data_IF_687693228106
#
_entry.id   IF_687693228106
#
_cell.length_a   1.000
_cell.length_b   1.000
_cell.length_c   1.000
_cell.angle_alpha   90.00
_cell.angle_beta   90.00
_cell.angle_gamma   90.00
#
_symmetry.space_group_name_H-M   'P 1'
#
loop_
_entity.id
_entity.type
_entity.pdbx_description
1 polymer ?
#
# COMPACT_ATOMS: atom_id res chain seq x y z
N UNK A 1 7.75 -17.36 3.82
CA UNK A 1 8.30 -16.13 3.85
C UNK A 1 6.88 -15.01 3.17
N UNK A 2 6.96 -13.50 3.96
CA UNK A 2 5.91 -12.69 3.76
C UNK A 2 6.63 -11.47 3.16
N UNK A 3 5.70 -10.51 2.40
CA UNK A 3 6.25 -9.67 1.12
C UNK A 3 5.76 -8.56 1.83
N UNK A 4 6.28 -8.09 2.61
CA UNK A 4 5.17 -6.63 3.41
C UNK A 4 5.28 -5.21 1.89
N UNK A 5 3.95 -5.35 1.61
CA UNK A 5 3.63 -4.09 0.22
C UNK A 5 3.40 -2.54 0.85
N UNK A 6 3.21 -2.90 2.30
CA UNK A 6 3.50 -1.22 2.69
C UNK A 6 3.65 -0.59 3.96
N UNK A 7 5.02 -0.11 3.72
CA UNK A 7 5.64 0.56 5.04
C UNK A 7 6.05 1.65 4.90
N UNK A 8 6.27 2.50 6.05
CA UNK A 8 6.84 3.57 6.01
C UNK A 8 7.83 3.73 7.30
N UNK A 9 9.35 2.97 6.79
CA UNK A 9 10.35 3.29 7.58
C UNK A 9 10.93 3.99 7.53
N UNK A 10 10.44 5.87 6.99
CA UNK A 10 11.05 6.45 6.68
C UNK A 10 10.46 7.56 7.89
N UNK A 11 9.26 7.47 8.60
CA UNK A 11 8.64 8.14 9.06
C UNK A 11 9.43 8.56 11.03
N UNK A 12 9.43 9.05 11.29
CA UNK A 12 10.25 9.75 12.56
C UNK A 12 10.37 8.90 13.61
N UNK A 13 9.05 8.46 13.52
CA UNK A 13 8.79 7.30 14.93
C UNK A 13 9.74 5.73 14.75
N UNK A 14 10.28 5.64 13.55
CA UNK A 14 11.72 4.82 13.37
C UNK A 14 13.20 5.17 13.97
N UNK A 15 13.11 6.70 13.72
CA UNK A 15 14.48 7.27 13.81
C UNK A 15 15.78 6.85 14.88
N UNK A 16 15.44 6.57 15.94
CA UNK A 16 15.89 6.20 16.81
C UNK A 16 16.34 4.13 16.56
N UNK A 17 16.07 3.98 16.03
CA UNK A 17 16.26 1.68 15.85
C UNK A 17 15.81 1.63 14.13
N UNK A 18 15.93 2.75 13.34
CA UNK A 18 15.26 2.36 11.95
C UNK A 18 16.20 1.21 11.54
N UNK A 19 17.74 1.48 11.61
CA UNK A 19 18.57 0.87 11.17
C UNK A 19 18.77 -0.54 11.70
N UNK A 20 18.89 -0.75 13.00
CA UNK A 20 18.52 -2.25 13.90
C UNK A 20 17.47 -3.04 13.37
N UNK A 21 16.08 -2.32 13.29
CA UNK A 21 15.50 -2.93 13.07
C UNK A 21 14.91 -3.37 11.89
N UNK A 22 15.41 -2.51 10.44
CA UNK A 22 14.88 -3.16 9.54
C UNK A 22 16.31 -3.72 8.91
N UNK A 23 17.61 -3.87 9.26
CA UNK A 23 18.25 -4.85 9.74
C UNK A 23 18.46 -6.53 9.76
N UNK A 24 16.80 -6.18 10.70
CA UNK A 24 16.82 -7.61 11.15
C UNK A 24 15.35 -8.25 10.48
N UNK A 25 14.83 -7.54 9.73
CA UNK A 25 13.77 -8.17 9.18
C UNK A 25 13.70 -9.34 8.52
N UNK A 26 14.78 -9.82 7.47
CA UNK A 26 15.21 -10.53 7.07
C UNK A 26 15.12 -11.86 7.61
N UNK A 27 15.63 -11.85 9.07
CA UNK A 27 16.05 -12.83 9.75
C UNK A 27 14.16 -13.27 10.27
N UNK A 28 13.70 -12.61 10.33
CA UNK A 28 12.05 -12.52 11.18
C UNK A 28 11.51 -12.72 9.64
N UNK A 29 11.81 -13.21 8.72
CA UNK A 29 10.51 -13.67 7.55
C UNK A 29 10.49 -13.14 6.59
N UNK A 30 10.26 -11.39 6.86
CA UNK A 30 10.27 -10.77 5.72
C UNK A 30 11.14 -10.52 4.96
N UNK A 31 10.82 -10.92 3.80
CA UNK A 31 11.82 -11.03 2.87
C UNK A 31 11.72 -10.38 1.28
N UNK A 32 10.94 -9.64 1.23
CA UNK A 32 10.57 -8.14 0.38
C UNK A 32 9.50 -7.25 1.38
N UNK A 33 10.63 -5.99 1.57
CA UNK A 33 9.57 -4.57 1.64
C UNK A 33 8.79 -3.67 0.50
N UNK A 34 7.95 -2.77 0.04
CA UNK A 34 7.86 -1.54 0.07
C UNK A 34 7.93 -0.50 0.98
N UNK A 35 8.95 0.12 1.03
CA UNK A 35 8.97 1.24 1.59
C UNK A 35 7.63 2.57 0.91
N UNK A 36 7.07 2.90 1.36
CA UNK A 36 6.00 4.54 0.39
C UNK A 36 6.27 5.16 1.29
N UNK A 37 6.91 6.06 0.20
CA UNK A 37 6.77 8.13 -0.11
C UNK A 37 5.30 8.32 0.00
N UNK A 38 5.04 9.00 1.26
CA UNK A 38 3.96 9.71 1.23
C UNK A 38 3.81 11.26 0.67
N UNK A 39 4.86 11.99 1.20
CA UNK A 39 5.32 13.56 0.49
C UNK A 39 6.59 13.38 -0.14
N UNK A 40 6.90 14.55 -0.79
CA UNK A 40 8.33 14.49 -1.23
C UNK A 40 9.74 14.17 -0.77
N UNK A 41 9.81 14.57 0.70
CA UNK A 41 10.55 13.89 1.42
C UNK A 41 10.56 12.16 1.66
N UNK A 42 9.79 11.77 2.37
CA UNK A 42 9.35 10.58 2.08
C UNK A 42 9.85 9.83 1.05
N UNK A 43 9.70 10.37 -0.32
CA UNK A 43 9.85 9.62 -1.40
C UNK A 43 11.58 9.38 -1.97
N UNK A 44 11.69 10.54 -1.07
CA UNK A 44 13.53 10.74 -1.43
C UNK A 44 14.05 9.46 0.11
N UNK A 45 13.63 9.53 1.08
CA UNK A 45 13.80 8.45 2.14
C UNK A 45 13.84 7.45 1.93
N UNK A 46 12.48 6.68 1.12
CA UNK A 46 11.98 5.69 0.54
C UNK A 46 13.09 5.08 -0.88
N UNK A 47 13.57 5.99 -1.19
CA UNK A 47 14.37 5.71 -1.91
C UNK A 47 15.35 5.18 -1.71
N UNK A 48 16.23 6.20 -0.92
CA UNK A 48 17.43 6.36 -0.07
C UNK A 48 17.40 4.81 0.59
N UNK A 49 16.26 4.25 1.58
CA UNK A 49 16.16 3.02 2.01
C UNK A 49 16.62 1.80 1.25
N UNK A 50 15.52 1.64 0.01
CA UNK A 50 15.72 1.16 -1.30
C UNK A 50 17.14 1.06 -1.63
N UNK A 51 18.06 2.06 -1.74
CA UNK A 51 19.54 2.04 -2.53
C UNK A 51 20.37 1.38 -1.31
N UNK A 52 20.02 1.52 0.29
CA UNK A 52 20.85 0.62 1.04
C UNK A 52 20.59 -0.73 1.64
N UNK A 53 19.12 -1.21 1.02
CA UNK A 53 19.12 -2.39 1.66
C UNK A 53 18.59 -3.68 -0.01
N UNK A 54 19.14 -4.58 -0.12
CA UNK A 54 18.76 -5.05 -1.20
C UNK A 54 17.14 -5.49 -1.18
N UNK A 55 16.82 -5.44 0.05
CA UNK A 55 15.30 -6.45 -0.40
C UNK A 55 14.48 -5.02 0.13
N UNK A 56 14.56 -4.19 0.02
CA UNK A 56 13.60 -2.99 0.09
C UNK A 56 13.61 -2.65 -1.43
N UNK A 57 12.31 -1.86 -1.50
CA UNK A 57 12.10 -1.34 -2.90
C UNK A 57 10.77 -0.01 -2.34
N UNK A 58 11.27 0.99 -3.39
CA UNK A 58 10.32 1.89 -3.13
C UNK A 58 8.95 1.83 -4.01
N UNK A 59 7.96 2.22 -3.18
CA UNK A 59 6.82 3.22 -4.22
C UNK A 59 7.47 5.06 -3.87
N UNK A 60 6.96 5.98 -4.53
CA UNK A 60 6.92 6.98 -4.73
C UNK A 60 5.55 7.88 -5.42
N UNK A 61 5.45 8.42 -5.30
CA UNK A 61 4.15 9.54 -4.94
C UNK A 61 3.63 10.56 -3.98
N UNK A 62 2.45 11.17 -4.38
CA UNK A 62 2.31 12.31 -3.65
C UNK A 62 0.93 11.85 -2.60
N UNK A 63 0.43 11.85 -1.53
CA UNK A 63 -0.51 11.42 -0.80
C UNK A 63 -1.43 12.12 -0.92
N UNK A 64 -3.13 12.37 -0.93
CA UNK A 64 -3.75 13.26 -1.30
C UNK A 64 -4.00 14.54 0.03
N UNK A 65 -3.26 13.84 1.09
CA UNK A 65 -3.01 15.16 2.47
C UNK A 65 -1.70 16.31 2.40
N UNK A 66 -0.90 15.68 1.20
CA UNK A 66 0.07 16.20 0.97
C UNK A 66 0.07 16.94 -0.61
N UNK A 67 -1.06 17.15 -0.86
CA UNK A 67 -1.18 17.81 -2.34
C UNK A 67 0.08 19.46 -2.62
N UNK A 68 0.10 20.06 -1.53
CA UNK A 68 1.37 20.93 -1.80
C UNK A 68 2.44 20.69 -2.08
N UNK A 69 3.10 19.15 -2.01
CA UNK A 69 4.24 19.19 -2.38
C UNK A 69 4.19 18.66 -4.18
N UNK A 70 2.78 18.62 -4.69
CA UNK A 70 2.95 18.08 -5.67
C UNK A 70 3.61 19.30 -6.87
N UNK A 71 4.52 19.99 -6.58
CA UNK A 71 5.34 21.25 -7.43
C UNK A 71 5.31 20.48 -8.82
N UNK A 72 5.64 21.15 -9.42
CA UNK A 72 6.38 20.25 -11.28
C UNK A 72 7.55 19.72 -10.92
N UNK A 73 8.76 20.61 -10.36
CA UNK A 73 9.87 20.26 -9.83
C UNK A 73 9.83 18.74 -9.15
N UNK A 74 9.08 18.70 -8.04
CA UNK A 74 8.69 17.42 -7.41
C UNK A 74 8.38 16.32 -7.85
N UNK A 75 7.14 16.21 -9.12
CA UNK A 75 6.68 15.15 -10.26
C UNK A 75 7.81 15.28 -11.09
N UNK A 76 8.33 16.02 -11.90
CA UNK A 76 9.74 15.67 -12.46
C UNK A 76 10.28 14.83 -12.09
N UNK A 77 10.86 15.31 -10.89
CA UNK A 77 11.93 14.19 -9.67
C UNK A 77 11.42 12.82 -9.89
N UNK A 78 9.78 12.75 -9.37
CA UNK A 78 9.36 11.25 -9.38
C UNK A 78 9.03 10.67 -10.27
N UNK A 79 8.72 11.36 -11.51
CA UNK A 79 9.39 10.86 -12.70
C UNK A 79 10.19 9.80 -13.40
N UNK A 80 11.33 11.23 -12.87
CA UNK A 80 13.09 10.65 -13.41
C UNK A 80 13.29 9.30 -12.29
N UNK A 81 12.92 9.48 -11.09
CA UNK A 81 13.07 8.11 -10.32
C UNK A 81 12.21 6.99 -10.32
N UNK A 82 11.12 7.36 -10.90
CA UNK A 82 9.80 5.82 -12.04
C UNK A 82 10.68 5.15 -12.81
N UNK A 83 11.81 5.47 -13.23
CA UNK A 83 12.85 4.39 -14.22
C UNK A 83 13.24 3.47 -13.57
N UNK A 84 14.17 4.10 -12.22
CA UNK A 84 14.82 3.01 -11.50
C UNK A 84 14.28 1.95 -11.05
N UNK A 85 14.93 1.09 -11.06
CA UNK A 85 14.92 -0.67 -11.34
C UNK A 85 14.31 -0.91 -9.75
N UNK A 86 14.69 -0.24 -8.72
CA UNK A 86 14.04 -0.80 -7.31
C UNK A 86 12.90 0.42 -7.09
N UNK A 87 12.26 1.27 -7.96
CA UNK A 87 10.84 2.07 -7.65
C UNK A 87 9.84 0.73 -8.49
N UNK A 88 9.41 0.41 -7.57
CA UNK A 88 7.81 -0.84 -8.10
C UNK A 88 6.91 -0.11 -8.32
N UNK A 89 6.22 1.26 -7.90
CA UNK A 89 4.64 1.35 -7.75
C UNK A 89 4.98 3.19 -7.76
N UNK A 90 3.51 3.34 -8.89
CA UNK A 90 3.59 4.93 -8.08
C UNK A 90 2.58 4.55 -7.02
N UNK A 91 3.27 5.37 -5.80
CA UNK A 91 2.15 5.55 -4.73
C UNK A 91 3.38 5.86 -3.32
N UNK A 92 2.23 6.65 -2.25
CA UNK A 92 0.89 6.48 -2.27
C UNK A 92 -0.20 7.45 -2.51
N UNK A 93 -0.75 7.06 -3.64
CA UNK A 93 -1.76 8.20 -4.02
C UNK A 93 -3.46 7.88 -4.13
N UNK A 94 -3.93 8.85 -4.34
CA UNK A 94 -5.33 8.55 -3.93
C UNK A 94 -6.65 9.66 -3.33
N UNK A 95 -7.40 9.66 -2.87
CA UNK A 95 -8.33 10.65 -1.93
C UNK A 95 -8.30 10.76 -0.46
N UNK A 96 -8.51 11.23 0.10
CA UNK A 96 -8.51 11.55 1.31
C UNK A 96 -9.51 12.55 1.91
N UNK A 97 -11.08 12.40 1.84
CA UNK A 97 -12.06 13.57 2.15
C UNK A 97 -12.49 12.94 3.81
N UNK A 98 -11.56 12.90 4.47
CA UNK A 98 -12.01 12.48 6.29
C UNK A 98 -11.67 13.60 6.70
N UNK A 99 -9.68 13.87 5.80
CA UNK A 99 -9.60 15.08 6.85
C UNK A 99 -9.88 16.27 5.89
N UNK A 100 -9.81 16.00 4.71
CA UNK A 100 -9.94 17.30 3.59
C UNK A 100 -11.29 17.42 3.21
N UNK A 101 -12.21 18.16 3.88
CA UNK A 101 -13.71 18.62 3.34
C UNK A 101 -14.16 19.69 2.58
N UNK A 102 -13.26 20.51 2.14
CA UNK A 102 -13.54 21.55 1.52
C UNK A 102 -13.29 20.95 0.16
N UNK A 103 -14.30 21.39 -0.71
CA UNK A 103 -14.56 21.02 -2.05
C UNK A 103 -14.07 21.08 -3.31
N UNK A 104 -12.86 22.65 -3.05
CA UNK A 104 -12.21 23.13 -3.75
C UNK A 104 -10.45 22.24 -3.72
N UNK A 105 -10.62 21.53 -1.67
CA UNK A 105 -9.55 20.70 -2.26
C UNK A 105 -9.79 19.21 -2.61
N UNK A 106 -10.57 18.95 -2.05
CA UNK A 106 -11.34 17.37 -2.93
C UNK A 106 -11.01 17.37 -4.39
N UNK A 107 -11.61 18.55 -4.96
CA UNK A 107 -10.74 19.01 -6.57
C UNK A 107 -9.31 18.78 -6.86
N UNK A 108 -8.80 19.23 -5.93
CA UNK A 108 -7.12 19.46 -5.93
C UNK A 108 -6.68 17.83 -5.91
N UNK A 109 -7.45 17.16 -4.66
CA UNK A 109 -6.60 15.87 -4.70
C UNK A 109 -6.97 14.93 -5.65
N UNK A 110 -8.31 15.05 -6.51
CA UNK A 110 -9.04 13.95 -7.84
C UNK A 110 -7.92 14.23 -8.71
N UNK A 111 -7.70 15.89 -9.23
CA UNK A 111 -6.73 16.00 -10.15
C UNK A 111 -5.28 15.46 -10.22
N UNK A 112 -5.07 15.71 -9.04
CA UNK A 112 -3.43 15.58 -8.55
C UNK A 112 -3.61 13.54 -8.77
N UNK A 113 -4.50 13.02 -8.29
CA UNK A 113 -4.48 11.82 -8.43
C UNK A 113 -4.87 11.32 -9.68
N UNK A 114 -5.65 11.80 -10.53
CA UNK A 114 -5.26 11.39 -12.04
C UNK A 114 -3.95 11.73 -12.81
N UNK A 115 -3.33 13.01 -12.63
CA UNK A 115 -2.07 13.25 -13.11
C UNK A 115 -0.98 11.86 -12.56
N UNK A 116 -1.07 11.40 -11.36
CA UNK A 116 -0.33 10.15 -11.16
C UNK A 116 -0.88 9.00 -11.84
N UNK A 117 -2.09 9.01 -11.96
CA UNK A 117 -2.58 7.67 -12.81
C UNK A 117 -1.80 7.87 -14.10
N UNK A 118 -1.59 8.57 -14.56
CA UNK A 118 -1.25 9.10 -16.22
C UNK A 118 0.30 9.08 -16.11
N UNK A 119 1.00 9.38 -15.06
CA UNK A 119 2.25 9.20 -14.46
C UNK A 119 3.09 7.38 -14.77
N UNK A 120 1.76 6.74 -13.73
CA UNK A 120 1.66 5.66 -13.53
C UNK A 120 1.39 4.60 -15.06
N UNK A 121 0.83 5.18 -15.99
CA UNK A 121 0.63 4.50 -17.24
C UNK A 121 1.53 4.65 -17.68
N UNK A 122 2.40 5.72 -17.97
CA UNK A 122 3.63 6.05 -18.87
C UNK A 122 4.57 5.52 -18.75
N UNK A 123 4.96 5.41 -17.28
CA UNK A 123 6.01 4.27 -16.82
C UNK A 123 5.88 2.55 -16.69
N UNK A 124 4.48 2.57 -16.95
CA UNK A 124 4.25 1.56 -16.40
C UNK A 124 4.56 0.28 -16.06
N UNK A 125 3.94 1.22 -14.50
CA UNK A 125 4.01 0.63 -13.64
C UNK A 125 3.12 0.83 -12.57
N UNK A 126 2.61 -0.17 -11.36
CA UNK A 126 1.28 -0.32 -10.87
C UNK A 126 1.14 0.89 -9.82
N UNK A 127 0.13 0.89 -9.09
CA UNK A 127 -0.50 1.93 -8.37
C UNK A 127 -0.68 1.38 -6.40
N UNK A 128 -0.16 1.85 -5.76
CA UNK A 128 -0.67 1.96 -4.25
C UNK A 128 -1.65 3.28 -3.95
N UNK A 129 -2.89 3.21 -3.54
CA UNK A 129 -4.39 3.73 -3.55
C UNK A 129 -4.34 3.79 -2.40
N UNK A 130 -4.96 5.12 -1.98
CA UNK A 130 -4.90 5.67 -0.68
C UNK A 130 -6.62 5.58 -1.16
N UNK A 131 -7.62 5.43 0.25
CA UNK A 131 -8.79 5.44 -0.16
C UNK A 131 -9.88 6.23 1.25
N UNK A 132 -9.82 7.35 1.73
CA UNK A 132 -10.40 7.27 2.69
C UNK A 132 -11.99 8.31 3.10
N UNK A 133 -13.18 7.96 3.19
CA UNK A 133 -14.18 8.53 2.59
C UNK A 133 -14.44 9.02 1.34
N UNK A 134 -14.08 8.71 0.46
CA UNK A 134 -14.28 8.83 -0.89
C UNK A 134 -14.19 7.84 -1.59
N UNK A 135 -15.09 6.75 -1.30
CA UNK A 135 -15.56 5.15 -1.93
C UNK A 135 -16.21 5.49 -3.29
N UNK A 136 -16.79 6.31 -3.53
CA UNK A 136 -17.06 7.03 -5.43
C UNK A 136 -16.20 7.45 -5.95
N UNK A 137 -16.06 8.33 -5.65
CA UNK A 137 -15.12 8.95 -6.79
C UNK A 137 -13.91 8.09 -7.28
N UNK A 138 -12.92 7.16 -5.47
CA UNK A 138 -12.18 6.26 -5.99
C UNK A 138 -12.69 5.02 -6.98
N UNK A 139 -13.66 4.65 -6.76
CA UNK A 139 -14.39 3.95 -7.61
C UNK A 139 -14.07 3.98 -8.92
N UNK A 140 -14.85 5.29 -9.43
CA UNK A 140 -15.03 5.67 -10.70
C UNK A 140 -13.68 6.56 -11.43
N UNK A 141 -12.99 7.09 -10.70
CA UNK A 141 -11.23 6.62 -11.51
C UNK A 141 -10.70 5.59 -11.72
N UNK A 142 -11.04 4.68 -10.59
CA UNK A 142 -10.06 3.36 -10.85
C UNK A 142 -11.07 2.69 -11.99
N UNK A 143 -11.97 2.47 -12.13
CA UNK A 143 -12.70 2.06 -13.44
C UNK A 143 -11.70 2.77 -14.36
N UNK A 144 -11.77 4.41 -14.71
CA UNK A 144 -11.11 4.38 -15.93
C UNK A 144 -9.38 4.19 -15.81
N UNK A 145 -9.15 4.26 -14.44
CA UNK A 145 -7.89 2.97 -14.75
C UNK A 145 -7.37 2.44 -14.91
N UNK A 146 -8.20 1.56 -14.91
CA UNK A 146 -8.62 0.00 -15.21
C UNK A 146 -8.74 -0.09 -16.85
N UNK A 147 -9.40 0.44 -17.38
CA UNK A 147 -9.73 0.44 -19.28
C UNK A 147 -8.60 1.15 -19.45
N UNK A 148 -7.89 2.06 -18.95
CA UNK A 148 -6.11 2.85 -19.36
C UNK A 148 -4.84 1.26 -19.03
N UNK A 149 -5.84 -0.21 -18.50
CA UNK A 149 -4.48 -1.03 -18.28
C UNK A 149 -3.64 -0.68 -17.10
N UNK A 150 -4.07 0.33 -16.13
CA UNK A 150 -2.87 0.25 -14.71
C UNK A 150 -2.88 -0.47 -13.44
N UNK A 151 -2.71 -1.54 -13.52
CA UNK A 151 -2.48 -2.15 -12.67
C UNK A 151 -2.40 -1.83 -11.18
N UNK A 152 -2.83 -2.66 -10.02
CA UNK A 152 -2.61 -1.57 -8.43
C UNK A 152 -3.16 -2.47 -7.47
N UNK A 153 -3.22 -2.13 -6.47
CA UNK A 153 -3.78 -2.18 -5.06
C UNK A 153 -4.68 -1.16 -4.28
N UNK A 154 -5.83 -1.18 -3.89
CA UNK A 154 -6.72 -0.81 -2.88
C UNK A 154 -5.89 -0.61 -1.51
N UNK A 155 -4.89 -0.05 -1.14
CA UNK A 155 -4.02 0.12 0.57
C UNK A 155 -5.03 0.11 1.70
N UNK A 156 -4.50 -0.44 2.83
CA UNK A 156 -5.57 0.00 3.91
C UNK A 156 -7.22 -0.42 3.75
N UNK A 157 -7.92 -1.50 2.68
CA UNK A 157 -9.31 -1.63 2.44
C UNK A 157 -9.84 -1.71 3.77
N UNK A 158 -10.81 -0.44 3.90
CA UNK A 158 -11.73 -0.68 4.33
C UNK A 158 -13.59 -0.16 4.40
N UNK A 159 -13.47 -0.74 3.07
CA UNK A 159 -15.37 -0.41 2.02
C UNK A 159 -15.88 -1.95 2.43
N UNK A 160 -16.65 -2.05 2.15
CA UNK A 160 -18.11 -2.92 1.89
C UNK A 160 -17.05 -4.41 0.94
N UNK A 161 -17.46 -5.31 1.29
CA UNK A 161 -17.23 -6.53 0.09
C UNK A 161 -17.62 -6.66 -1.05
N UNK A 162 -18.77 -5.90 -1.42
CA UNK A 162 -19.43 -5.67 -2.33
C UNK A 162 -18.54 -4.79 -3.44
N UNK A 163 -17.56 -3.62 -3.24
CA UNK A 163 -16.65 -2.80 -4.18
C UNK A 163 -15.37 -3.50 -3.89
N UNK A 164 -14.97 -4.21 -2.68
CA UNK A 164 -14.11 -5.42 -3.10
C UNK A 164 -14.57 -6.05 -4.32
N UNK A 165 -15.42 -6.65 -4.56
CA UNK A 165 -15.34 -7.23 -5.81
C UNK A 165 -14.85 -6.57 -6.65
N UNK A 166 -15.97 -5.33 -6.73
CA UNK A 166 -15.68 -4.49 -8.19
C UNK A 166 -14.27 -4.31 -8.15
N UNK A 167 -13.64 -3.81 -7.30
CA UNK A 167 -12.18 -3.91 -7.73
C UNK A 167 -11.30 -5.39 -7.87
N UNK A 168 -11.65 -6.42 -7.40
CA UNK A 168 -11.22 -7.90 -7.89
C UNK A 168 -11.68 -8.07 -9.23
N UNK A 169 -12.58 -7.76 -9.71
CA UNK A 169 -13.14 -7.91 -11.44
C UNK A 169 -12.61 -6.88 -12.22
N UNK A 170 -11.54 -6.04 -11.90
CA UNK A 170 -10.97 -5.16 -12.36
C UNK A 170 -9.88 -5.61 -12.32
N UNK A 171 -9.14 -6.65 -11.58
CA UNK A 171 -7.77 -7.20 -11.63
C UNK A 171 -6.93 -6.51 -10.38
N UNK A 172 -7.72 -4.87 -10.00
CA UNK A 172 -6.68 -5.12 -8.56
C UNK A 172 -6.96 -5.41 -7.34
N UNK A 173 -5.99 -5.63 -6.71
CA UNK A 173 -5.50 -6.30 -5.28
C UNK A 173 -6.25 -5.44 -3.77
N UNK A 174 -6.53 -6.40 -3.13
CA UNK A 174 -6.71 -5.37 -1.70
C UNK A 174 -5.71 -5.35 -0.78
N UNK A 175 -5.32 -4.41 -0.03
CA UNK A 175 -4.33 -4.35 0.64
C UNK A 175 -5.10 -4.91 2.25
N UNK A 176 -4.36 -5.96 2.95
CA UNK A 176 -4.97 -6.53 4.09
C UNK A 176 -3.63 -5.97 5.53
N UNK A 177 -4.09 -5.19 6.11
CA UNK A 177 -3.28 -5.36 7.55
C UNK A 177 -3.80 -5.42 8.67
N UNK A 178 -3.38 -4.58 9.60
CA UNK A 178 -3.26 -4.91 11.69
C UNK A 178 -4.76 -4.88 11.62
N UNK A 179 -5.68 -4.14 10.97
CA UNK A 179 -7.20 -3.73 11.29
C UNK A 179 -8.07 -5.11 11.20
N UNK A 180 -7.39 -6.57 10.04
CA UNK A 180 -8.46 -7.28 9.86
C UNK A 180 -8.53 -7.70 11.41
N UNK A 181 -7.29 -8.08 12.29
CA UNK A 181 -7.03 -8.35 13.74
C UNK A 181 -7.99 -8.15 14.36
N UNK A 182 -9.04 -6.18 14.58
CA UNK A 182 -9.62 -6.04 14.97
C UNK A 182 -10.87 -6.50 15.67
N UNK A 183 -11.50 -6.46 17.22
CA UNK A 183 -12.77 -6.93 17.17
C UNK A 183 -13.46 -6.39 16.63
N UNK A 184 -14.10 -5.00 16.12
CA UNK A 184 -14.74 -4.53 15.36
C UNK A 184 -14.61 -4.31 13.79
N UNK A 185 -13.50 -4.80 13.19
CA UNK A 185 -13.25 -4.58 11.62
C UNK A 185 -14.14 -5.71 10.82
N UNK A 186 -15.38 -5.91 11.21
CA UNK A 186 -16.26 -6.74 10.79
C UNK A 186 -16.57 -6.50 9.34
N UNK A 187 -16.46 -5.47 8.50
CA UNK A 187 -16.59 -5.41 6.83
C UNK A 187 -15.55 -5.71 6.71
N UNK A 188 -14.23 -5.67 7.07
CA UNK A 188 -12.75 -5.99 6.47
C UNK A 188 -13.06 -7.85 6.32
N UNK A 189 -13.46 -8.21 7.56
CA UNK A 189 -13.01 -9.91 7.97
C UNK A 189 -14.07 -10.48 6.74
N UNK A 190 -15.35 -9.82 6.42
CA UNK A 190 -16.15 -10.06 5.63
C UNK A 190 -15.76 -10.45 4.62
N UNK A 191 -15.13 -9.37 3.84
CA UNK A 191 -14.45 -8.64 2.83
C UNK A 191 -13.37 -10.11 2.53
N UNK A 192 -12.40 -10.12 3.46
CA UNK A 192 -11.43 -11.44 3.31
C UNK A 192 -12.36 -12.69 3.34
N UNK A 193 -12.80 -12.74 3.84
CA UNK A 193 -14.01 -14.44 3.94
C UNK A 193 -14.20 -14.42 2.30
N UNK A 194 -14.53 -13.00 1.62
CA UNK A 194 -15.55 -13.33 0.52
C UNK A 194 -14.74 -13.41 -0.54
N UNK A 195 -13.45 -12.63 -1.16
CA UNK A 195 -12.84 -12.66 -2.06
C UNK A 195 -11.73 -13.44 -1.79
N UNK A 196 -10.93 -14.92 -1.03
CA UNK A 196 -10.01 -14.77 -0.81
C UNK A 196 -8.71 -14.24 -1.02
N UNK A 197 -7.56 -15.57 -1.05
CA UNK A 197 -6.33 -14.91 -0.53
C UNK A 197 -6.34 -14.38 -2.55
N UNK A 198 -6.41 -15.40 -3.78
CA UNK A 198 -6.12 -15.10 -4.84
C UNK A 198 -6.31 -13.37 -5.21
N UNK A 199 -6.55 -12.44 -4.42
CA UNK A 199 -6.88 -11.28 -4.60
C UNK A 199 -6.12 -10.18 -3.44
N UNK A 200 -5.48 -11.02 -2.14
CA UNK A 200 -4.81 -10.08 -1.29
C UNK A 200 -3.63 -10.03 -1.59
N UNK A 201 -3.13 -8.98 -0.68
CA UNK A 201 -1.51 -8.51 -0.56
C UNK A 201 -1.46 -8.34 0.97
N UNK A 202 -0.15 -8.68 1.78
CA UNK A 202 0.00 -7.95 3.16
C UNK A 202 0.81 -6.78 2.80
N UNK A 203 0.27 -5.92 3.84
CA UNK A 203 0.89 -4.94 4.68
C UNK A 203 0.95 -4.30 6.12
N UNK A 204 1.24 -3.63 6.61
CA UNK A 204 1.31 -2.99 7.64
C UNK A 204 0.93 -1.58 7.96
N UNK A 205 0.67 -0.75 6.96
CA UNK A 205 0.84 0.55 6.88
C UNK A 205 1.25 1.14 8.19
N UNK A 206 2.83 0.67 8.48
CA UNK A 206 3.63 0.88 9.86
C UNK A 206 4.50 2.41 9.63
N UNK A 207 4.45 3.14 10.78
CA UNK A 207 4.31 2.95 12.43
C UNK A 207 2.83 2.62 12.43
N UNK A 208 1.85 2.92 11.66
CA UNK A 208 0.17 2.92 12.33
C UNK A 208 -0.19 1.20 12.37
N UNK A 209 -1.52 1.19 12.43
CA UNK A 209 -2.42 0.06 12.45
C UNK A 209 -1.53 -0.94 12.96
N UNK A 210 -1.09 -1.46 14.09
CA UNK A 210 -0.78 -1.87 15.04
C UNK A 210 -1.91 -3.29 15.10
N UNK A 211 -1.39 -4.20 14.59
CA UNK A 211 -2.48 -5.80 15.18
C UNK A 211 -2.80 -5.61 16.53
N UNK A 212 -3.89 -6.50 17.09
CA UNK A 212 -4.05 -7.09 18.14
C UNK A 212 -2.86 -8.58 18.33
N UNK A 213 -2.51 -8.53 19.23
CA UNK A 213 -2.80 -7.54 20.87
C UNK A 213 -1.91 -6.40 20.55
N UNK A 214 -0.96 -6.10 19.78
CA UNK A 214 -0.37 -4.72 19.54
C UNK A 214 -0.82 -3.81 19.43
N UNK A 215 -1.92 -3.50 19.59
CA UNK A 215 -2.80 -2.19 19.19
C UNK A 215 -2.61 -1.43 20.28
N UNK A 216 -2.57 0.15 19.47
CA UNK A 216 -2.14 0.91 20.11
C UNK A 216 -0.58 1.67 20.69
N UNK A 217 0.39 0.43 20.09
CA UNK A 217 2.23 0.41 20.07
C UNK A 217 2.58 0.84 18.93
N UNK A 218 3.69 1.05 18.46
CA UNK A 218 4.26 1.39 17.27
C UNK A 218 4.39 0.05 16.20
N UNK A 219 3.93 0.04 15.23
CA UNK A 219 4.03 -0.73 14.63
C UNK A 219 5.30 -1.35 13.46
N UNK A 220 5.32 -2.53 12.99
CA UNK A 220 5.97 -2.93 12.17
C UNK A 220 5.86 -4.07 11.26
N UNK A 221 6.81 -4.77 10.46
CA UNK A 221 6.51 -5.82 9.57
C UNK A 221 6.59 -7.00 10.15
N UNK A 222 7.22 -7.02 11.50
CA UNK A 222 7.02 -8.47 12.70
C UNK A 222 5.82 -8.91 12.77
N UNK A 223 4.86 -7.50 12.74
CA UNK A 223 3.35 -7.48 13.38
C UNK A 223 2.63 -8.86 11.96
N UNK A 224 3.15 -8.69 10.98
CA UNK A 224 2.18 -9.37 10.20
C UNK A 224 2.09 -10.90 10.39
N UNK A 225 2.75 -11.39 11.07
CA UNK A 225 2.27 -13.29 11.52
C UNK A 225 0.85 -12.94 11.99
N UNK A 226 0.31 -11.79 12.82
CA UNK A 226 -1.06 -12.17 13.62
C UNK A 226 -1.64 -11.59 12.22
N UNK A 227 -1.44 -10.84 11.63
CA UNK A 227 -2.45 -10.88 9.96
C UNK A 227 -2.64 -12.16 9.35
N UNK A 228 -1.53 -12.41 8.77
CA UNK A 228 -1.41 -13.96 8.18
C UNK A 228 -2.51 -15.23 9.01
N UNK A 229 -2.28 -14.85 10.03
CA UNK A 229 -3.28 -15.86 11.22
C UNK A 229 -4.42 -15.73 10.44
N UNK A 230 -4.75 -14.48 10.93
CA UNK A 230 -6.21 -14.21 11.20
C UNK A 230 -6.95 -14.32 9.77
N UNK A 231 -6.15 -14.13 8.70
CA UNK A 231 -6.82 -14.53 7.18
C UNK A 231 -6.61 -15.97 7.27
N UNK A 232 -5.85 -16.62 7.81
CA UNK A 232 -5.46 -18.04 7.38
C UNK A 232 -7.18 -18.67 8.36
N UNK A 233 -7.58 -17.51 9.67
CA UNK A 233 -8.51 -18.48 10.12
C UNK A 233 -9.95 -18.35 8.99
N UNK A 234 -10.17 -16.70 8.41
CA UNK A 234 -10.96 -16.18 7.78
C UNK A 234 -11.61 -16.85 6.50
N UNK A 235 -10.37 -17.57 5.86
CA UNK A 235 -10.44 -18.01 4.37
C UNK A 235 -10.52 -20.05 4.20
N UNK A 236 -10.28 -20.28 6.00
CA UNK A 236 -10.28 -21.80 6.28
C UNK A 236 -9.12 -22.50 5.90
N UNK A 237 -7.92 -21.56 5.39
CA UNK A 237 -6.74 -21.95 4.93
C UNK A 237 -5.68 -22.22 6.06
N UNK A 238 -4.63 -22.94 5.86
CA UNK A 238 -3.21 -22.40 6.18
C UNK A 238 -2.36 -21.33 6.29
N UNK A 239 -1.65 -20.66 7.69
CA UNK A 239 -0.66 -19.49 7.73
C UNK A 239 0.60 -19.41 6.80
N UNK A 240 0.73 -20.99 6.29
CA UNK A 240 1.82 -21.20 5.30
C UNK A 240 1.30 -21.02 3.80
N UNK A 241 -0.18 -21.63 3.69
CA UNK A 241 -1.06 -21.05 2.63
C UNK A 241 -1.24 -19.54 2.32
N UNK A 242 -1.58 -18.75 3.02
CA UNK A 242 -1.07 -17.09 3.12
C UNK A 242 -0.20 -16.71 3.03
N UNK A 243 0.91 -17.15 3.17
CA UNK A 243 2.16 -16.31 3.19
C UNK A 243 2.37 -16.88 1.62
N UNK A 244 2.34 -18.10 0.98
CA UNK A 244 2.60 -18.35 -0.32
C UNK A 244 1.71 -17.85 -1.41
N UNK A 245 0.57 -18.28 -0.93
CA UNK A 245 -0.07 -17.20 -2.09
C UNK A 245 -0.14 -15.62 -2.20
N UNK A 246 -0.09 -14.90 -0.87
CA UNK A 246 0.23 -13.37 -1.10
C UNK A 246 1.25 -12.85 -1.52
N UNK A 247 2.19 -13.53 -1.40
CA UNK A 247 3.71 -13.49 -1.90
C UNK A 247 3.51 -13.53 -3.45
N UNK A 248 3.11 -14.20 -4.10
CA UNK A 248 3.11 -14.60 -5.55
C UNK A 248 1.51 -13.47 -6.25
N UNK A 249 1.11 -13.15 -5.15
CA UNK A 249 0.06 -12.19 -5.17
C UNK A 249 0.98 -10.92 -5.69
N UNK A 250 2.01 -10.49 -4.52
CA UNK A 250 3.06 -9.31 -4.20
C UNK A 250 3.97 -9.33 -5.65
N UNK A 251 4.74 -10.68 -6.04
CA UNK A 251 5.13 -10.41 -7.11
C UNK A 251 4.37 -10.11 -8.45
N UNK A 252 2.98 -10.62 -8.57
CA UNK A 252 2.32 -10.68 -9.67
C UNK A 252 2.26 -9.04 -10.49
N UNK A 253 1.91 -8.36 -8.52
CA UNK A 253 1.45 -6.88 -9.38
C UNK A 253 2.92 -6.00 -9.10
N UNK A 254 3.67 -6.40 -8.38
CA UNK A 254 5.22 -5.51 -8.10
C UNK A 254 6.15 -6.51 -9.02
N UNK A 255 6.29 -6.65 -10.84
CA UNK A 255 6.57 -7.33 -11.20
C UNK A 255 8.36 -7.15 -11.47
N UNK A 256 8.82 -5.84 -10.91
CA UNK A 256 10.07 -5.57 -11.26
C UNK A 256 10.87 -6.06 -9.58
N UNK A 257 9.94 -6.42 -8.64
CA UNK A 257 10.89 -7.10 -7.97
C UNK A 257 11.25 -7.97 -8.04
N UNK A 258 12.66 -8.37 -7.84
CA UNK A 258 13.55 -9.73 -7.84
C UNK A 258 13.67 -10.24 -6.67
#
# INVERSE_FOLDING_TARGET
MIFETHAHYDDEKFKEDREQLVSSLPKQNIKRVINVGADFAGCVDSVALAEKYDYIYAAIGIHPSNIEDATEENLAWIKGKASWEKTVAIGEIGLDYYWDKEPTVQQAQREMFCRQLALAKEMSLPVIIHSRDAAEDTMNIMQQAHKDGIPGVIHCYSYSKEMAKEYVKMGYYIGVGGVVTFKNAKKLKETVAEIGLPHIVLETDCPYMAPEPHRGTRNDSRNLIYVVKTIAELTGTTPEEVEAVTWENAKRLFGKVR
#
